data_IF_815099671558
#
_entry.id   IF_815099671558
#
_cell.length_a   1.000
_cell.length_b   1.000
_cell.length_c   1.000
_cell.angle_alpha   90.00
_cell.angle_beta   90.00
_cell.angle_gamma   90.00
#
_symmetry.space_group_name_H-M   'P 1'
#
loop_
_entity.id
_entity.type
_entity.pdbx_description
1 polymer ?
#
# COMPACT_ATOMS: atom_id res chain seq x y z
N UNK A 1 -13.64 -5.95 5.63
CA UNK A 1 -13.12 -5.80 5.02
C UNK A 1 -11.42 -5.89 4.83
N UNK A 2 -11.06 -4.85 5.92
CA UNK A 2 -9.48 -4.24 6.27
C UNK A 2 -8.49 -5.50 6.46
N UNK A 3 -9.25 -6.22 7.47
CA UNK A 3 -8.11 -7.32 8.07
C UNK A 3 -8.20 -8.16 6.64
N UNK A 4 -9.44 -8.33 5.36
CA UNK A 4 -8.73 -9.24 4.33
C UNK A 4 -8.02 -8.86 3.43
N UNK A 5 -7.91 -7.70 3.19
CA UNK A 5 -7.59 -6.68 1.85
C UNK A 5 -5.55 -6.83 2.51
N UNK A 6 -5.73 -6.62 3.92
CA UNK A 6 -4.33 -6.86 4.91
C UNK A 6 -4.01 -8.18 4.07
N UNK A 7 -4.41 -8.85 4.85
CA UNK A 7 -3.81 -10.12 4.61
C UNK A 7 -3.72 -10.45 3.28
N UNK A 8 -4.20 -10.40 1.91
CA UNK A 8 -4.15 -10.20 0.77
C UNK A 8 -2.95 -9.82 0.31
N UNK A 9 -2.46 -8.70 0.44
CA UNK A 9 -1.09 -7.79 0.47
C UNK A 9 0.02 -8.60 0.60
N UNK A 10 -0.06 -9.93 1.94
CA UNK A 10 1.05 -10.32 2.52
C UNK A 10 1.47 -11.40 0.99
N UNK A 11 0.53 -12.28 0.88
CA UNK A 11 0.76 -13.18 -0.37
C UNK A 11 1.08 -12.18 -2.17
N UNK A 12 0.80 -10.97 -2.34
CA UNK A 12 0.97 -10.28 -3.34
C UNK A 12 3.01 -10.07 -3.06
N UNK A 13 3.17 -9.42 -1.77
CA UNK A 13 4.80 -9.32 -1.47
C UNK A 13 5.32 -10.51 -1.85
N UNK A 14 5.04 -11.76 -1.22
CA UNK A 14 5.65 -12.98 -1.52
C UNK A 14 5.61 -13.30 -2.82
N UNK A 15 4.65 -13.05 -3.94
CA UNK A 15 4.62 -13.15 -5.40
C UNK A 15 5.86 -12.04 -5.97
N UNK A 16 5.88 -10.76 -5.58
CA UNK A 16 6.61 -10.08 -5.77
C UNK A 16 7.78 -10.18 -5.50
N UNK A 17 8.50 -11.17 -4.16
CA UNK A 17 9.45 -11.07 -4.08
C UNK A 17 10.23 -12.38 -4.93
N UNK A 18 9.25 -13.56 -5.13
CA UNK A 18 9.73 -14.24 -6.53
C UNK A 18 10.09 -13.52 -7.56
N UNK A 19 9.21 -13.36 -7.99
CA UNK A 19 9.20 -12.40 -9.09
C UNK A 19 10.91 -11.25 -9.45
N UNK A 20 11.20 -10.69 -8.23
CA UNK A 20 12.58 -10.24 -8.22
C UNK A 20 13.35 -11.00 -8.18
N UNK A 21 13.35 -12.15 -7.51
CA UNK A 21 14.56 -13.14 -7.10
C UNK A 21 14.90 -14.04 -8.97
N UNK A 22 14.03 -14.62 -9.47
CA UNK A 22 14.06 -14.43 -10.80
C UNK A 22 15.01 -13.86 -11.72
N UNK A 23 15.28 -12.86 -11.31
CA UNK A 23 16.24 -11.67 -12.26
C UNK A 23 17.37 -12.38 -12.12
N UNK A 24 18.07 -12.61 -10.70
CA UNK A 24 19.42 -12.83 -10.90
C UNK A 24 19.49 -15.29 -11.38
N UNK A 25 18.53 -15.40 -10.39
CA UNK A 25 18.27 -17.10 -10.85
C UNK A 25 16.96 -17.60 -11.16
N UNK A 26 16.44 -18.46 -11.58
CA UNK A 26 15.77 -18.74 -12.28
C UNK A 26 15.56 -20.48 -11.85
N UNK A 27 16.86 -20.95 -11.42
CA UNK A 27 16.89 -22.32 -10.62
C UNK A 27 15.90 -22.67 -9.52
N UNK A 28 15.97 -22.03 -8.85
CA UNK A 28 15.00 -22.17 -7.30
C UNK A 28 13.58 -22.32 -7.93
N UNK A 29 12.97 -23.10 -7.67
CA UNK A 29 11.42 -23.13 -8.30
C UNK A 29 10.74 -22.38 -7.32
N UNK A 30 9.94 -21.81 -7.51
CA UNK A 30 8.94 -20.66 -7.02
C UNK A 30 8.33 -21.06 -5.78
N UNK A 31 8.40 -21.93 -5.77
CA UNK A 31 7.63 -22.71 -4.53
C UNK A 31 8.39 -22.66 -3.49
N UNK A 32 9.61 -23.13 -3.92
CA UNK A 32 10.81 -23.36 -2.50
C UNK A 32 11.02 -21.40 -1.80
N UNK A 33 10.98 -20.66 -2.67
CA UNK A 33 11.53 -19.13 -2.63
C UNK A 33 10.27 -18.55 -1.59
N UNK A 34 8.90 -19.06 -2.28
CA UNK A 34 7.25 -19.10 -1.14
C UNK A 34 7.49 -19.71 0.26
N UNK A 35 8.20 -20.71 -0.26
CA UNK A 35 8.16 -21.19 1.65
C UNK A 35 9.32 -20.48 2.18
N UNK A 36 10.39 -20.48 1.86
CA UNK A 36 11.45 -19.60 2.54
C UNK A 36 10.82 -18.00 3.34
N UNK A 37 10.25 -17.53 2.24
CA UNK A 37 9.49 -15.90 2.75
C UNK A 37 9.00 -16.01 3.74
N UNK A 38 7.85 -17.30 3.69
CA UNK A 38 6.47 -17.82 4.78
C UNK A 38 7.52 -18.29 5.86
N UNK A 39 8.41 -18.94 6.26
CA UNK A 39 9.11 -19.03 7.46
C UNK A 39 10.05 -17.85 8.12
N UNK A 40 10.58 -17.21 7.04
CA UNK A 40 10.80 -16.22 7.69
C UNK A 40 10.08 -15.12 8.29
N UNK A 41 8.51 -14.81 7.51
CA UNK A 41 7.52 -13.93 8.22
C UNK A 41 7.14 -14.58 9.61
N UNK A 42 7.29 -15.92 9.32
CA UNK A 42 6.89 -16.57 10.70
C UNK A 42 7.92 -16.16 11.47
N UNK A 43 9.27 -16.26 11.48
CA UNK A 43 10.57 -16.41 12.51
C UNK A 43 10.14 -14.89 13.10
N UNK A 44 10.74 -14.05 12.26
CA UNK A 44 9.95 -12.56 12.22
C UNK A 44 8.97 -12.36 13.61
N UNK A 45 7.92 -12.41 13.01
CA UNK A 45 6.56 -12.24 13.49
C UNK A 45 6.49 -13.02 15.03
N UNK A 46 6.81 -14.39 15.27
CA UNK A 46 6.30 -14.72 15.92
C UNK A 46 7.92 -14.90 17.00
N UNK A 47 8.69 -14.60 16.94
CA UNK A 47 10.31 -14.67 17.70
C UNK A 47 11.13 -13.26 17.71
N UNK A 48 10.86 -12.12 17.10
CA UNK A 48 11.49 -11.36 17.00
C UNK A 48 11.04 -9.59 16.50
N UNK A 49 9.87 -10.01 17.52
CA UNK A 49 9.07 -8.63 17.60
C UNK A 49 9.50 -7.71 18.59
N UNK A 50 10.39 -7.78 19.47
CA UNK A 50 11.24 -7.10 19.86
C UNK A 50 12.04 -6.07 19.33
N UNK A 51 12.84 -6.79 18.12
CA UNK A 51 13.75 -6.28 16.86
C UNK A 51 13.06 -5.46 16.11
N UNK A 52 11.57 -5.43 15.65
CA UNK A 52 11.12 -5.75 14.87
C UNK A 52 11.05 -3.90 14.45
N UNK A 53 10.99 -2.98 15.10
CA UNK A 53 10.63 -1.37 15.49
C UNK A 53 11.94 -0.84 14.39
N UNK A 54 12.96 -1.46 15.31
CA UNK A 54 14.09 -0.67 14.97
C UNK A 54 14.68 -1.23 13.12
N UNK A 55 14.02 -2.93 13.02
CA UNK A 55 14.74 -3.97 11.78
C UNK A 55 14.26 -2.59 10.98
N UNK A 56 12.72 -1.79 10.91
CA UNK A 56 12.14 -1.51 9.85
C UNK A 56 12.02 -0.22 9.94
N UNK A 57 12.65 0.27 10.91
CA UNK A 57 13.41 1.85 10.82
C UNK A 57 14.42 1.90 9.70
N UNK A 58 15.76 1.14 9.70
CA UNK A 58 16.41 0.67 8.93
C UNK A 58 15.99 0.12 7.45
N UNK A 59 15.28 -0.71 7.64
CA UNK A 59 14.53 -0.56 6.27
C UNK A 59 13.89 0.33 5.42
N UNK A 60 12.80 1.10 6.24
CA UNK A 60 12.95 2.81 6.06
C UNK A 60 13.69 3.52 5.23
N UNK A 61 14.51 3.34 6.12
CA UNK A 61 16.21 4.64 5.52
C UNK A 61 16.44 3.82 3.88
N UNK A 62 16.64 2.71 3.89
CA UNK A 62 16.57 1.96 2.68
C UNK A 62 15.61 2.19 1.63
N UNK A 63 14.83 2.61 1.90
CA UNK A 63 13.56 2.65 0.41
C UNK A 63 13.98 4.66 0.39
N UNK A 64 13.69 5.26 1.32
CA UNK A 64 14.36 6.31 0.83
C UNK A 64 15.32 6.61 0.01
N UNK A 65 16.49 6.45 0.66
CA UNK A 65 17.38 6.13 -0.05
C UNK A 65 17.87 5.33 -2.17
N UNK A 66 16.54 4.55 -1.94
CA UNK A 66 16.51 3.67 -3.37
C UNK A 66 15.77 4.84 -4.06
N UNK A 67 14.95 5.72 -3.53
CA UNK A 67 13.86 6.36 -3.90
C UNK A 67 14.74 7.56 -4.64
N UNK A 68 15.26 7.76 -3.70
CA UNK A 68 16.75 9.97 -3.89
C UNK A 68 17.64 8.75 -4.82
N UNK A 69 18.16 7.70 -4.97
CA UNK A 69 19.16 7.37 -5.60
C UNK A 69 18.36 7.17 -6.86
N UNK A 70 17.56 6.72 -7.69
CA UNK A 70 16.47 6.18 -8.81
C UNK A 70 16.32 8.02 -9.60
N UNK A 71 16.03 8.84 -8.62
CA UNK A 71 15.90 10.33 -9.11
C UNK A 71 16.92 10.96 -9.49
N UNK A 72 18.02 10.96 -8.74
CA UNK A 72 19.23 11.38 -8.80
C UNK A 72 20.02 11.26 -10.38
N UNK A 73 19.95 9.40 -10.48
CA UNK A 73 20.28 8.38 -11.56
C UNK A 73 19.24 9.25 -12.73
N UNK A 74 17.93 9.19 -12.48
CA UNK A 74 17.10 10.09 -14.04
C UNK A 74 18.23 11.36 -14.33
N UNK A 75 18.23 12.39 -13.40
CA UNK A 75 18.41 13.54 -13.25
C UNK A 75 20.05 13.76 -13.85
N UNK A 76 20.97 13.06 -13.67
CA UNK A 76 22.56 12.85 -14.17
C UNK A 76 22.12 11.73 -15.72
N UNK A 77 21.97 11.00 -15.49
CA UNK A 77 21.12 10.73 -16.84
C UNK A 77 20.29 11.17 -17.90
N UNK A 78 19.98 11.87 -17.84
CA UNK A 78 18.97 12.98 -18.53
C UNK A 78 20.02 14.28 -19.17
N UNK A 79 20.67 14.67 -18.68
CA UNK A 79 21.75 15.52 -18.70
C UNK A 79 23.15 15.22 -19.39
N UNK A 80 23.11 13.62 -19.90
CA UNK A 80 24.51 13.35 -20.26
C UNK A 80 25.51 12.85 -19.41
N UNK A 81 25.06 12.48 -18.30
CA UNK A 81 26.14 11.59 -17.69
C UNK A 81 25.43 10.05 -17.71
N UNK A 82 25.66 9.48 -18.79
CA UNK A 82 25.69 8.28 -18.87
C UNK A 82 26.54 7.76 -19.92
N UNK A 83 27.23 6.35 -20.07
CA UNK A 83 27.99 5.59 -20.71
C UNK A 83 27.82 6.11 -22.32
N UNK A 84 26.66 6.62 -23.16
CA UNK A 84 26.00 6.74 -24.15
C UNK A 84 26.55 8.39 -24.33
N UNK A 85 27.19 9.28 -23.77
CA UNK A 85 26.94 10.95 -23.86
C UNK A 85 25.98 11.25 -24.26
N UNK A 86 24.75 10.83 -24.02
CA UNK A 86 23.29 11.04 -24.80
C UNK A 86 22.58 11.71 -23.93
N UNK A 87 22.37 13.26 -24.05
CA UNK A 87 21.57 13.79 -23.30
C UNK A 87 19.93 14.04 -24.10
N UNK A 88 18.91 13.53 -23.74
CA UNK A 88 17.71 12.54 -23.85
C UNK A 88 17.14 13.94 -23.33
N UNK A 89 17.21 14.34 -22.19
CA UNK A 89 16.02 15.44 -21.35
C UNK A 89 14.56 14.62 -21.84
N UNK A 90 14.05 15.66 -21.80
CA UNK A 90 12.17 15.39 -22.18
C UNK A 90 11.98 14.62 -23.77
N UNK A 91 13.19 14.18 -24.33
CA UNK A 91 13.01 13.37 -25.36
C UNK A 91 11.72 12.38 -25.21
N UNK A 92 11.27 11.77 -24.49
CA UNK A 92 10.60 10.38 -24.89
C UNK A 92 9.36 10.75 -24.78
N UNK A 93 8.88 12.39 -23.59
CA UNK A 93 7.40 12.90 -23.40
C UNK A 93 6.88 13.75 -25.17
N UNK A 94 8.18 13.90 -25.63
CA UNK A 94 7.84 14.48 -26.99
C UNK A 94 7.40 13.53 -28.18
N UNK A 95 8.46 12.53 -28.16
CA UNK A 95 8.44 10.84 -29.28
C UNK A 95 8.96 10.13 -28.26
N UNK A 96 8.09 9.00 -28.29
CA UNK A 96 6.85 8.97 -28.57
C UNK A 96 5.53 9.61 -28.54
N UNK A 97 5.67 10.30 -27.26
CA UNK A 97 4.98 10.89 -26.88
C UNK A 97 4.60 10.04 -25.21
N UNK A 98 3.83 11.09 -24.28
CA UNK A 98 3.40 11.02 -23.05
C UNK A 98 2.38 9.78 -22.73
N UNK A 99 1.83 9.90 -23.48
CA UNK A 99 0.26 9.06 -23.75
C UNK A 99 -0.07 7.93 -24.42
N UNK A 100 0.18 6.56 -24.48
CA UNK A 100 -0.14 5.62 -25.40
C UNK A 100 -1.19 5.46 -25.41
N UNK A 101 -1.92 5.23 -26.43
CA UNK A 101 -3.49 4.79 -26.79
C UNK A 101 -3.66 3.35 -26.58
N UNK A 102 -4.57 2.96 -25.58
CA UNK A 102 -4.57 1.63 -24.78
C UNK A 102 -5.98 1.23 -25.71
N UNK A 103 -6.21 0.20 -25.85
CA UNK A 103 -7.27 -1.17 -27.02
C UNK A 103 -8.05 -0.32 -27.62
N UNK A 104 -7.77 0.96 -28.26
CA UNK A 104 -8.25 1.28 -29.58
C UNK A 104 -7.50 2.59 -29.76
N UNK A 105 -7.18 3.30 -31.14
CA UNK A 105 -6.25 4.52 -32.00
C UNK A 105 -7.43 5.73 -31.24
N UNK A 106 -6.58 6.62 -31.26
CA UNK A 106 -7.11 7.96 -31.17
C UNK A 106 -7.64 8.55 -29.25
N UNK A 107 -8.16 9.44 -29.46
CA UNK A 107 -8.38 10.20 -28.03
C UNK A 107 -8.89 9.42 -26.97
N UNK A 108 -10.03 8.26 -27.61
CA UNK A 108 -10.29 7.61 -26.73
C UNK A 108 -9.82 6.05 -26.00
N UNK A 109 -8.66 5.77 -27.01
CA UNK A 109 -7.63 5.23 -26.50
C UNK A 109 -6.90 5.47 -25.64
N UNK A 110 -6.41 6.66 -25.47
CA UNK A 110 -5.83 7.79 -24.61
C UNK A 110 -6.19 8.34 -23.36
N UNK A 111 -7.28 8.06 -23.75
CA UNK A 111 -8.40 8.49 -22.17
C UNK A 111 -8.40 7.17 -21.47
N UNK A 112 -9.19 5.89 -22.41
CA UNK A 112 -8.62 4.34 -21.48
C UNK A 112 -7.40 4.70 -20.91
N UNK A 113 -6.07 4.84 -21.81
CA UNK A 113 -4.91 4.35 -20.98
C UNK A 113 -4.87 4.94 -20.01
N UNK A 114 -5.42 6.61 -20.02
CA UNK A 114 -5.23 7.56 -18.57
C UNK A 114 -6.08 6.88 -17.48
N UNK A 115 -7.18 6.21 -17.50
CA UNK A 115 -8.07 5.40 -16.92
C UNK A 115 -7.90 4.28 -16.27
N UNK A 116 -7.22 3.15 -16.81
CA UNK A 116 -6.33 2.37 -16.43
C UNK A 116 -4.57 2.76 -15.79
N UNK A 117 -4.00 3.92 -15.57
CA UNK A 117 -3.35 4.68 -15.14
C UNK A 117 -3.63 5.28 -13.70
N UNK A 118 -5.07 5.31 -13.69
CA UNK A 118 -5.84 6.26 -12.08
C UNK A 118 -5.74 4.57 -11.75
N UNK A 119 -6.83 3.67 -12.33
CA UNK A 119 -7.03 2.47 -11.59
C UNK A 119 -5.98 2.11 -11.02
N UNK A 120 -4.68 2.01 -11.54
CA UNK A 120 -3.27 1.12 -10.97
C UNK A 120 -2.63 2.53 -9.96
N UNK A 121 -2.79 3.56 -10.44
CA UNK A 121 -2.63 4.68 -9.17
C UNK A 121 -3.30 4.81 -7.69
N UNK A 122 -4.59 4.33 -7.74
CA UNK A 122 -5.63 3.88 -6.53
C UNK A 122 -5.00 2.85 -5.76
N UNK A 123 -4.40 1.73 -6.64
CA UNK A 123 -4.12 0.67 -5.51
C UNK A 123 -2.28 1.15 -4.74
N UNK A 124 -1.93 1.83 -5.53
CA UNK A 124 -0.35 2.65 -4.75
C UNK A 124 -0.55 3.12 -4.03
N UNK A 125 -2.16 4.12 -4.01
CA UNK A 125 -1.60 4.77 -2.51
C UNK A 125 -2.56 4.54 -1.79
N UNK A 126 -1.87 3.62 -0.29
CA UNK A 126 -2.05 3.26 0.78
C UNK A 126 -1.38 3.52 1.93
N UNK A 127 -1.35 4.03 3.04
CA UNK A 127 -0.51 4.17 4.47
C UNK A 127 -1.26 4.73 5.41
N UNK A 128 -1.88 5.78 5.04
CA UNK A 128 -2.41 6.52 6.38
C UNK A 128 -3.34 6.29 7.34
N UNK A 129 -4.25 4.57 6.87
CA UNK A 129 -4.75 3.37 7.50
C UNK A 129 -4.11 2.36 7.87
N UNK A 130 -2.71 2.00 7.79
CA UNK A 130 -1.49 1.94 8.88
C UNK A 130 -1.09 2.84 9.98
N UNK A 131 -0.57 4.05 9.64
CA UNK A 131 -0.57 5.25 10.40
C UNK A 131 -1.58 5.19 11.64
N UNK A 132 -2.64 5.24 11.29
CA UNK A 132 -3.68 5.14 11.99
C UNK A 132 -3.99 3.94 13.08
N UNK A 133 -3.43 3.20 12.89
CA UNK A 133 -3.39 1.51 13.85
C UNK A 133 -2.12 1.47 14.60
N UNK A 134 -1.28 2.31 14.09
CA UNK A 134 0.19 2.70 15.46
C UNK A 134 -0.06 3.72 16.05
N UNK A 135 -1.30 4.63 16.12
CA UNK A 135 -1.56 5.69 17.09
C UNK A 135 -2.28 5.24 18.49
N UNK A 136 -2.68 3.95 18.41
CA UNK A 136 -2.64 3.42 19.74
C UNK A 136 -1.70 2.88 20.50
N UNK A 137 -0.50 2.50 20.21
CA UNK A 137 0.93 2.68 20.82
C UNK A 137 1.61 3.81 21.00
N UNK A 138 1.42 4.49 19.94
CA UNK A 138 2.24 5.95 20.24
C UNK A 138 2.11 6.50 21.85
N UNK A 139 3.42 7.44 22.18
CA UNK A 139 3.67 7.90 23.17
C UNK A 139 2.32 9.04 23.48
N UNK A 140 3.15 10.09 22.09
CA UNK A 140 1.96 11.45 22.20
C UNK A 140 1.35 11.04 21.02
N UNK A 141 0.23 10.39 21.52
CA UNK A 141 -0.35 10.65 19.66
C UNK A 141 -1.02 11.93 19.22
N UNK A 142 -1.64 12.82 19.97
CA UNK A 142 -1.82 14.62 19.65
C UNK A 142 -0.87 15.11 18.98
N UNK A 143 0.23 15.19 19.61
CA UNK A 143 1.22 15.85 18.58
C UNK A 143 2.25 14.79 17.63
N UNK A 144 2.24 13.45 17.75
CA UNK A 144 2.93 12.69 16.71
C UNK A 144 2.20 12.39 15.66
N UNK A 145 0.94 12.04 15.81
CA UNK A 145 -0.36 11.74 14.39
C UNK A 145 -0.39 12.99 14.08
N UNK A 146 -1.17 13.83 14.04
CA UNK A 146 -0.95 14.94 12.65
C UNK A 146 0.37 14.90 11.89
N UNK A 147 1.54 15.09 12.73
CA UNK A 147 2.63 15.52 11.99
C UNK A 147 2.92 13.68 10.98
N UNK A 148 2.83 12.63 11.37
CA UNK A 148 2.94 11.50 11.27
C UNK A 148 2.00 11.40 9.40
N UNK A 149 0.79 12.08 9.90
CA UNK A 149 -0.25 12.07 8.95
C UNK A 149 -0.02 13.06 7.45
N UNK A 150 0.51 14.25 7.98
CA UNK A 150 0.89 15.11 7.00
C UNK A 150 2.63 14.73 6.26
N UNK A 151 3.06 13.84 6.93
CA UNK A 151 4.48 13.66 6.59
C UNK A 151 4.42 12.49 5.11
N UNK A 152 3.60 11.63 5.64
CA UNK A 152 3.38 10.63 4.68
C UNK A 152 2.37 10.74 3.42
N UNK A 153 1.34 12.05 3.62
CA UNK A 153 0.81 12.39 2.64
C UNK A 153 1.85 13.27 1.47
N UNK A 154 2.85 13.82 1.88
CA UNK A 154 3.37 14.91 1.34
C UNK A 154 4.94 13.99 0.69
N UNK A 155 5.33 12.95 1.71
CA UNK A 155 6.34 11.94 0.70
C UNK A 155 5.90 11.09 0.18
N UNK A 156 4.82 10.27 -0.03
CA UNK A 156 3.94 9.67 -0.80
C UNK A 156 3.97 10.42 -2.75
N UNK A 157 2.98 11.23 -2.15
CA UNK A 157 2.41 12.14 -3.27
C UNK A 157 3.75 12.94 -3.73
N UNK A 158 4.76 13.49 -3.39
CA UNK A 158 6.57 13.42 -3.98
C UNK A 158 6.96 12.52 -4.72
N UNK A 159 6.74 11.32 -4.06
CA UNK A 159 7.81 10.64 -4.66
C UNK A 159 7.38 10.08 -5.82
N UNK A 160 5.82 9.63 -5.61
CA UNK A 160 4.88 9.21 -6.71
C UNK A 160 4.69 9.98 -8.08
N UNK A 161 4.91 11.22 -7.92
CA UNK A 161 4.43 11.63 -9.12
C UNK A 161 5.97 11.97 -9.35
N UNK A 162 7.13 12.45 -8.83
CA UNK A 162 8.34 12.59 -9.15
C UNK A 162 9.02 10.94 -9.96
N UNK A 163 8.98 10.07 -9.15
CA UNK A 163 9.09 8.79 -9.51
C UNK A 163 8.35 8.19 -10.82
N UNK A 164 6.93 8.85 -11.02
CA UNK A 164 6.31 8.34 -12.31
C UNK A 164 6.96 8.93 -13.58
N UNK A 165 7.23 10.40 -13.57
CA UNK A 165 7.53 11.46 -14.03
C UNK A 165 9.51 11.42 -14.37
N UNK A 166 10.06 10.59 -13.34
CA UNK A 166 11.46 10.02 -13.85
C UNK A 166 11.22 9.11 -14.82
N UNK A 167 10.46 7.98 -14.64
CA UNK A 167 10.54 6.70 -15.20
C UNK A 167 9.95 7.23 -16.88
N UNK A 168 8.93 7.95 -16.84
CA UNK A 168 8.29 8.22 -18.29
C UNK A 168 9.66 8.95 -19.32
N UNK A 169 10.40 10.04 -18.06
CA UNK A 169 11.85 10.60 -18.76
C UNK A 169 13.06 9.74 -19.74
N UNK A 170 13.09 8.53 -18.50
CA UNK A 170 13.98 7.18 -19.10
C UNK A 170 13.99 5.97 -19.46
N UNK A 171 12.24 6.14 -19.80
CA UNK A 171 12.21 4.75 -21.38
C UNK A 171 11.05 5.29 -22.23
N UNK A 172 10.70 5.47 -23.13
CA UNK A 172 9.63 5.48 -24.04
C UNK A 172 8.94 4.09 -23.69
N UNK A 173 7.57 4.70 -24.15
CA UNK A 173 6.44 3.45 -23.40
C UNK A 173 6.60 2.37 -24.58
N UNK A 174 7.02 2.36 -25.78
CA UNK A 174 7.24 1.44 -27.07
C UNK A 174 8.75 0.62 -27.17
N UNK A 175 9.36 0.87 -25.90
CA UNK A 175 10.57 0.49 -25.75
C UNK A 175 10.30 -1.16 -25.74
N UNK A 176 11.12 -1.69 -26.98
CA UNK A 176 11.10 -3.47 -27.27
C UNK A 176 11.20 -4.42 -26.01
N UNK A 177 12.30 -3.46 -25.04
CA UNK A 177 12.66 -4.84 -23.87
C UNK A 177 11.36 -4.40 -22.99
N UNK A 178 10.66 -3.03 -23.10
CA UNK A 178 9.76 -2.62 -21.93
C UNK A 178 8.30 -3.62 -22.51
N UNK A 179 8.40 -3.45 -24.02
CA UNK A 179 6.96 -4.20 -24.46
C UNK A 179 6.83 -5.78 -24.29
N UNK A 180 7.97 -6.48 -24.38
CA UNK A 180 8.85 -7.77 -24.98
C UNK A 180 8.53 -8.37 -23.19
N UNK A 181 8.65 -7.72 -22.39
CA UNK A 181 8.23 -8.17 -20.49
C UNK A 181 7.15 -7.51 -20.60
N UNK A 182 6.17 -7.14 -20.92
CA UNK A 182 4.69 -7.19 -20.85
C UNK A 182 4.17 -7.93 -21.81
N UNK A 183 4.85 -8.38 -22.80
CA UNK A 183 4.34 -9.46 -23.69
C UNK A 183 4.29 -10.97 -23.40
N UNK A 184 5.63 -11.11 -22.80
CA UNK A 184 5.61 -12.68 -22.69
C UNK A 184 5.69 -12.88 -21.10
N UNK A 185 5.16 -11.75 -19.96
CA UNK A 185 4.98 -12.07 -18.88
C UNK A 185 6.27 -12.75 -18.36
N UNK A 186 7.54 -11.69 -18.20
CA UNK A 186 8.47 -12.35 -18.13
C UNK A 186 8.55 -11.44 -16.69
N UNK A 187 9.51 -12.06 -15.72
CA UNK A 187 9.46 -11.72 -14.69
C UNK A 187 9.70 -10.21 -14.02
N UNK A 188 9.17 -9.57 -13.51
CA UNK A 188 8.88 -8.74 -13.57
C UNK A 188 10.53 -7.46 -13.17
N UNK A 189 11.58 -8.01 -12.54
CA UNK A 189 12.47 -7.90 -12.29
C UNK A 189 13.45 -7.49 -13.91
N UNK A 190 13.32 -7.80 -14.78
CA UNK A 190 13.61 -7.73 -15.84
C UNK A 190 12.15 -6.59 -16.93
N UNK A 191 11.29 -6.17 -16.61
CA UNK A 191 10.38 -5.37 -16.59
C UNK A 191 10.43 -4.21 -16.00
N UNK A 192 11.35 -4.04 -14.73
CA UNK A 192 11.56 -2.35 -14.03
C UNK A 192 11.68 -1.74 -15.25
N UNK A 193 10.98 -0.49 -15.30
CA UNK A 193 11.61 0.46 -16.17
C UNK A 193 13.02 1.10 -16.29
N UNK A 194 13.13 1.41 -14.63
CA UNK A 194 14.35 1.59 -14.22
C UNK A 194 15.56 1.12 -14.72
N UNK A 195 15.47 -0.53 -14.77
CA UNK A 195 16.54 -1.70 -14.89
C UNK A 195 16.05 -1.81 -16.51
N UNK A 196 15.51 -1.86 -17.00
CA UNK A 196 15.53 -1.25 -18.61
C UNK A 196 16.13 0.20 -19.22
N UNK A 197 15.82 1.31 -18.42
CA UNK A 197 16.81 2.56 -18.43
C UNK A 197 17.78 2.05 -18.54
N UNK A 198 18.27 1.18 -17.60
CA UNK A 198 20.34 0.89 -16.77
C UNK A 198 20.40 0.33 -18.18
N UNK A 199 19.75 -0.98 -18.84
CA UNK A 199 20.51 -2.22 -19.57
C UNK A 199 20.46 -0.84 -21.15
N UNK A 200 19.28 -0.06 -21.34
CA UNK A 200 19.81 0.48 -22.84
C UNK A 200 20.89 1.62 -22.74
N UNK A 201 21.16 2.32 -21.16
CA UNK A 201 22.34 3.21 -21.65
C UNK A 201 23.49 1.97 -21.00
N UNK A 202 23.69 1.08 -21.24
CA UNK A 202 24.70 0.38 -20.69
C UNK A 202 25.28 -0.05 -19.17
N UNK A 203 24.51 0.28 -18.62
CA UNK A 203 25.36 0.46 -16.98
C UNK A 203 24.97 -1.19 -16.28
N UNK A 204 26.17 -1.74 -16.22
CA UNK A 204 25.89 -3.22 -15.61
C UNK A 204 25.35 -3.23 -14.11
N UNK A 205 25.56 -2.48 -13.89
CA UNK A 205 26.33 -3.04 -12.09
C UNK A 205 24.86 -2.44 -11.25
N UNK A 206 24.40 -1.52 -11.80
CA UNK A 206 22.91 -0.53 -10.76
C UNK A 206 21.95 -1.69 -10.94
N UNK A 207 21.90 -2.00 -12.17
CA UNK A 207 20.50 -2.74 -12.00
C UNK A 207 20.27 -4.17 -10.98
N UNK A 208 21.40 -4.36 -10.69
CA UNK A 208 21.13 -5.74 -9.68
C UNK A 208 21.46 -5.13 -7.79
N UNK A 209 21.83 -3.43 -8.03
CA UNK A 209 21.78 -2.82 -6.70
C UNK A 209 20.57 -2.41 -6.49
N UNK A 210 19.90 -2.08 -7.52
CA UNK A 210 18.30 -1.45 -7.25
C UNK A 210 17.40 -2.68 -7.53
N UNK A 211 17.47 -3.65 -8.06
CA UNK A 211 16.55 -5.13 -7.78
C UNK A 211 16.74 -5.54 -6.32
N UNK A 212 18.33 -5.96 -5.35
CA UNK A 212 18.54 -5.99 -4.08
C UNK A 212 17.51 -5.15 -2.98
N UNK A 213 17.69 -3.80 -4.17
CA UNK A 213 17.23 -3.01 -2.64
C UNK A 213 15.45 -2.80 -2.91
N UNK A 214 15.11 -3.14 -3.98
CA UNK A 214 13.73 -3.66 -3.94
C UNK A 214 12.72 -4.83 -3.98
N UNK A 215 13.99 -5.59 -3.51
CA UNK A 215 13.76 -7.24 -2.99
C UNK A 215 13.47 -7.01 -1.37
N UNK A 216 14.80 -6.26 -0.92
CA UNK A 216 14.63 -6.26 0.48
C UNK A 216 13.50 -5.16 0.75
N UNK A 217 12.79 -4.11 0.23
CA UNK A 217 11.70 -3.39 0.09
C UNK A 217 10.84 -4.04 0.20
N UNK A 218 10.32 -4.94 -0.64
CA UNK A 218 9.32 -6.08 -0.85
C UNK A 218 9.26 -6.84 0.03
N UNK A 219 9.86 -7.66 0.70
CA UNK A 219 10.08 -8.29 2.12
C UNK A 219 9.73 -7.51 3.22
N UNK A 220 10.20 -6.05 3.16
CA UNK A 220 10.14 -5.44 4.50
C UNK A 220 8.15 -5.22 4.45
N UNK A 221 7.75 -4.67 3.09
CA UNK A 221 6.57 -4.25 3.28
C UNK A 221 6.17 -5.89 3.60
N UNK A 222 6.01 -6.49 2.71
CA UNK A 222 5.07 -7.90 3.09
C UNK A 222 5.08 -8.32 4.91
N UNK A 223 6.22 -8.51 5.20
CA UNK A 223 6.56 -8.60 7.01
C UNK A 223 5.55 -7.32 7.68
N UNK A 224 5.52 -6.29 7.31
CA UNK A 224 4.60 -5.27 7.68
C UNK A 224 3.45 -5.69 7.68
N UNK A 225 2.73 -6.11 6.45
CA UNK A 225 1.49 -6.66 6.20
C UNK A 225 1.09 -7.09 7.19
N UNK A 226 1.59 -8.43 7.55
CA UNK A 226 1.94 -9.58 8.24
C UNK A 226 1.86 -9.19 9.83
N UNK A 227 2.28 -8.42 10.24
CA UNK A 227 2.05 -7.46 11.31
C UNK A 227 0.41 -6.58 11.59
N UNK A 228 0.12 -6.02 10.13
CA UNK A 228 -0.79 -5.35 10.49
C UNK A 228 -2.12 -6.22 10.40
N UNK A 229 -2.18 -7.13 9.82
CA UNK A 229 -2.78 -8.02 9.58
C UNK A 229 -3.70 -9.07 10.68
N UNK A 230 -2.39 -9.33 11.43
CA UNK A 230 -2.57 -10.08 12.99
C UNK A 230 -3.03 -9.16 13.71
N UNK A 231 -2.72 -7.94 13.35
CA UNK A 231 -3.16 -7.15 14.95
C UNK A 231 -4.61 -7.12 14.61
N UNK A 232 -5.19 -6.63 13.44
CA UNK A 232 -6.18 -6.40 12.50
C UNK A 232 -7.44 -7.45 13.07
N UNK A 233 -7.01 -8.86 13.18
CA UNK A 233 -7.74 -9.72 13.05
C UNK A 233 -7.52 -10.37 14.65
N UNK A 234 -6.87 -9.66 15.66
CA UNK A 234 -6.80 -9.91 17.38
C UNK A 234 -7.53 -8.68 17.79
N UNK A 235 -7.43 -7.25 17.37
CA UNK A 235 -8.28 -6.24 17.39
C UNK A 235 -9.75 -6.97 17.55
N UNK A 236 -10.29 -7.04 15.86
CA UNK A 236 -11.72 -8.06 15.71
C UNK A 236 -12.12 -9.12 16.74
N UNK A 237 -11.30 -9.90 17.25
CA UNK A 237 -11.48 -10.83 18.09
C UNK A 237 -11.78 -10.16 18.95
N UNK A 238 -10.93 -9.50 20.05
CA UNK A 238 -11.29 -8.31 21.24
C UNK A 238 -12.73 -7.95 21.17
N UNK A 239 -13.45 -7.31 20.54
CA UNK A 239 -14.92 -6.73 19.89
C UNK A 239 -15.46 -8.02 19.76
N UNK A 240 -15.27 -9.32 19.76
CA UNK A 240 -16.14 -9.98 19.93
C UNK A 240 -16.78 -10.98 18.52
N UNK A 241 -15.97 -9.93 17.10
CA UNK A 241 -16.11 -10.08 15.56
C UNK A 241 -15.38 -10.78 15.06
N UNK A 242 -14.57 -11.94 15.63
CA UNK A 242 -14.01 -12.72 15.31
C UNK A 242 -13.88 -14.10 16.81
N UNK A 243 -13.60 -15.25 16.30
CA UNK A 243 -13.56 -16.10 17.02
C UNK A 243 -12.37 -15.63 18.95
N UNK A 244 -13.39 -15.78 19.86
CA UNK A 244 -12.15 -15.80 21.46
C UNK A 244 -10.99 -16.36 21.36
N UNK A 245 -10.60 -17.41 20.58
CA UNK A 245 -9.19 -18.21 20.53
C UNK A 245 -8.16 -17.39 19.95
N UNK A 246 -8.60 -16.41 19.22
CA UNK A 246 -7.43 -15.72 18.55
C UNK A 246 -6.90 -14.23 19.18
N UNK A 247 -7.65 -14.24 20.38
CA UNK A 247 -7.20 -13.33 21.59
C UNK A 247 -5.63 -13.89 22.14
N UNK A 248 -5.50 -15.15 22.04
CA UNK A 248 -4.51 -15.32 23.15
C UNK A 248 -3.35 -14.92 22.54
N UNK A 249 -2.23 -14.59 23.32
CA UNK A 249 -1.47 -14.63 22.85
C UNK A 249 0.06 -14.98 23.93
N UNK A 250 1.14 -14.71 23.39
CA UNK A 250 2.35 -15.50 23.73
C UNK A 250 2.72 -14.65 25.36
N UNK A 251 4.18 -14.99 25.50
CA UNK A 251 4.88 -14.49 26.64
C UNK A 251 5.25 -12.98 26.78
N UNK A 252 5.44 -12.60 25.20
CA UNK A 252 5.80 -11.35 24.56
C UNK A 252 4.63 -10.35 24.20
N UNK A 253 3.13 -11.06 24.31
CA UNK A 253 2.10 -9.88 24.16
C UNK A 253 1.84 -10.14 22.14
N UNK A 254 2.48 -11.58 21.59
CA UNK A 254 2.01 -11.70 20.29
C UNK A 254 1.03 -12.39 20.12
N UNK A 255 0.14 -11.97 19.25
CA UNK A 255 -1.20 -12.74 19.23
C UNK A 255 -0.93 -14.35 18.18
N UNK A 256 -0.42 -14.93 18.53
CA UNK A 256 0.28 -16.30 17.67
C UNK A 256 -1.10 -16.88 16.89
N UNK A 257 -1.86 -17.00 17.28
CA UNK A 257 -3.17 -17.69 16.48
C UNK A 257 -3.39 -16.61 15.28
N UNK A 258 -3.47 -15.14 15.53
CA UNK A 258 -3.76 -14.61 14.59
C UNK A 258 -2.64 -14.36 12.94
N UNK A 259 -1.62 -14.60 13.92
CA UNK A 259 -0.36 -14.63 12.80
C UNK A 259 -0.20 -16.02 12.11
N UNK A 260 -0.77 -17.07 13.01
CA UNK A 260 -0.46 -17.93 12.32
C UNK A 260 -1.82 -18.18 11.03
N UNK A 261 -2.87 -17.91 11.29
CA UNK A 261 -3.85 -17.19 10.26
C UNK A 261 -3.88 -16.80 9.30
N UNK A 262 -3.02 -15.46 9.63
CA UNK A 262 -2.49 -14.84 7.91
C UNK A 262 -1.62 -15.67 7.45
N UNK A 263 -0.43 -16.45 7.40
CA UNK A 263 0.79 -17.03 7.51
C UNK A 263 -0.12 -18.23 6.32
N UNK A 264 -1.11 -18.66 7.27
CA UNK A 264 -2.08 -19.58 6.35
C UNK A 264 -2.50 -19.25 4.97
N UNK A 265 -2.91 -17.72 4.92
CA UNK A 265 -3.57 -17.15 4.12
C UNK A 265 -2.55 -16.44 3.04
N UNK A 266 -1.43 -16.50 3.34
CA UNK A 266 0.18 -16.55 2.44
C UNK A 266 0.38 -17.82 1.92
N UNK A 267 -0.21 -18.78 1.95
CA UNK A 267 -0.18 -20.31 1.09
C UNK A 267 -0.79 -20.14 -0.08
N UNK A 268 -2.01 -18.80 -0.69
CA UNK A 268 -2.33 -18.64 -1.74
C UNK A 268 -1.16 -18.10 -2.51
N UNK A 269 0.00 -17.55 -2.03
CA UNK A 269 1.07 -17.38 -3.19
C UNK A 269 1.78 -18.67 -4.19
N UNK A 270 1.15 -19.75 -3.27
CA UNK A 270 1.91 -21.07 -3.95
C UNK A 270 0.83 -21.19 -5.53
N UNK A 271 -0.55 -20.60 -5.48
CA UNK A 271 -0.86 -20.32 -6.74
C UNK A 271 0.09 -20.01 -8.25
N UNK A 272 0.81 -19.62 -7.52
CA UNK A 272 1.99 -18.51 -9.15
C UNK A 272 2.89 -20.05 -9.62
N UNK A 273 3.01 -21.15 -8.28
CA UNK A 273 3.47 -21.98 -9.01
C UNK A 273 2.91 -22.91 -10.53
N UNK A 274 1.41 -22.76 -10.57
CA UNK A 274 1.05 -23.48 -11.74
C UNK A 274 0.39 -22.37 -12.67
N UNK A 275 0.48 -21.12 -12.46
CA UNK A 275 -0.39 -19.85 -12.86
C UNK A 275 0.53 -19.26 -13.68
N UNK A 276 1.62 -18.95 -13.32
CA UNK A 276 2.42 -17.70 -13.20
C UNK A 276 2.29 -17.09 -12.81
N UNK A 277 3.52 -16.18 -12.32
CA UNK A 277 3.79 -14.87 -11.21
C UNK A 277 3.15 -13.94 -11.59
N UNK A 278 3.04 -13.42 -13.03
CA UNK A 278 2.37 -12.20 -13.08
C UNK A 278 0.94 -12.10 -13.17
N UNK A 279 0.72 -13.26 -13.65
CA UNK A 279 -1.01 -13.62 -13.69
C UNK A 279 -1.39 -13.48 -12.30
N UNK A 280 -0.79 -14.23 -11.10
CA UNK A 280 -1.09 -14.51 -9.83
C UNK A 280 -1.17 -12.45 -9.44
N UNK A 281 -0.27 -12.19 -9.41
CA UNK A 281 0.01 -10.69 -9.43
C UNK A 281 -1.31 -10.11 -9.19
N UNK A 282 -1.46 -9.81 -10.79
CA UNK A 282 -2.84 -9.07 -11.48
C UNK A 282 -3.96 -9.67 -10.22
N UNK A 283 -3.97 -10.75 -10.45
CA UNK A 283 -5.28 -11.32 -8.99
C UNK A 283 -5.40 -10.77 -8.18
N UNK A 284 -4.22 -10.88 -7.64
CA UNK A 284 -4.18 -10.02 -6.31
C UNK A 284 -4.30 -8.52 -6.48
N UNK A 285 -3.72 -7.82 -7.06
CA UNK A 285 -4.20 -6.29 -7.19
C UNK A 285 -5.36 -5.88 -7.83
N UNK A 286 -6.08 -6.63 -8.82
CA UNK A 286 -7.59 -6.72 -8.86
C UNK A 286 -8.42 -6.97 -7.91
N UNK A 287 -8.18 -7.74 -7.08
CA UNK A 287 -8.89 -8.35 -5.70
C UNK A 287 -8.53 -7.01 -4.46
N UNK A 288 -7.52 -6.80 -4.44
CA UNK A 288 -7.18 -5.34 -3.46
C UNK A 288 -7.18 -4.23 -3.88
N UNK A 289 -7.23 -3.65 -4.62
CA UNK A 289 -7.39 -2.50 -4.93
C UNK A 289 -9.12 -1.69 -4.78
N UNK A 290 -10.18 -3.18 -5.41
CA UNK A 290 -11.57 -2.49 -5.08
C UNK A 290 -11.69 -2.80 -3.42
N UNK A 291 -10.97 -3.13 -3.05
CA UNK A 291 -10.82 -3.76 -1.35
C UNK A 291 -10.51 -2.29 -0.58
N UNK A 292 -9.69 -2.05 -1.05
CA UNK A 292 -8.83 -0.72 -0.14
C UNK A 292 -9.56 0.50 -0.53
N UNK A 293 -10.60 0.32 -1.88
CA UNK A 293 -11.50 1.76 -2.34
C UNK A 293 -12.35 2.20 -0.97
N UNK A 294 -13.09 0.61 -0.73
CA UNK A 294 -14.05 0.35 -0.28
C UNK A 294 -13.82 1.09 1.13
N UNK A 295 -12.67 0.50 1.51
CA UNK A 295 -11.78 0.79 2.85
C UNK A 295 -12.10 2.64 2.67
N UNK A 296 -11.26 3.35 2.30
CA UNK A 296 -11.45 4.83 2.18
C UNK A 296 -13.01 5.50 1.90
N UNK A 297 -14.03 4.52 0.88
CA UNK A 297 -15.35 4.95 1.27
C UNK A 297 -15.95 4.70 2.77
N UNK A 298 -15.57 3.83 3.20
CA UNK A 298 -16.22 3.60 4.61
C UNK A 298 -15.32 4.23 5.59
N UNK A 299 -14.23 5.09 5.66
CA UNK A 299 -13.50 5.35 6.33
C UNK A 299 -14.45 7.02 6.08
N UNK A 300 -14.44 7.95 4.87
CA UNK A 300 -14.78 8.97 4.55
C UNK A 300 -16.50 9.16 5.06
N UNK A 301 -17.08 7.64 4.91
CA UNK A 301 -18.62 7.49 5.14
C UNK A 301 -18.69 7.64 6.83
N UNK A 302 -18.00 7.33 7.86
CA UNK A 302 -17.56 7.13 8.98
C UNK A 302 -17.67 8.57 9.71
N UNK A 303 -16.21 9.09 8.73
CA UNK A 303 -15.98 10.50 9.18
C UNK A 303 -17.51 11.43 8.75
N UNK A 304 -18.21 11.16 8.36
CA UNK A 304 -18.74 12.29 7.93
C UNK A 304 -20.48 12.22 8.59
N UNK A 305 -20.46 10.79 9.50
CA UNK A 305 -21.68 10.31 10.24
C UNK A 305 -20.99 10.98 11.62
N UNK A 306 -19.24 11.24 12.08
CA UNK A 306 -19.06 11.87 13.05
C UNK A 306 -18.80 12.85 13.07
N UNK A 307 -18.81 13.97 12.26
CA UNK A 307 -19.39 15.20 11.99
C UNK A 307 -20.67 15.47 11.77
N UNK A 308 -21.43 14.72 11.58
CA UNK A 308 -23.13 15.04 12.32
C UNK A 308 -23.21 14.69 13.56
N UNK A 309 -22.65 14.08 14.61
CA UNK A 309 -23.03 13.47 15.36
C UNK A 309 -22.47 14.49 16.36
N UNK A 310 -21.15 15.63 15.69
CA UNK A 310 -20.76 16.62 16.55
C UNK A 310 -21.41 17.58 16.58
N UNK A 311 -22.11 17.67 15.20
CA UNK A 311 -23.20 19.03 14.99
C UNK A 311 -24.22 19.04 16.18
N UNK A 312 -24.81 17.73 15.72
CA UNK A 312 -25.74 17.49 17.35
C UNK A 312 -25.65 17.11 18.27
N UNK A 313 -24.46 17.32 18.68
CA UNK A 313 -24.47 17.18 20.18
C UNK A 313 -23.85 18.74 20.76
N UNK A 314 -23.22 19.23 19.82
CA UNK A 314 -22.47 20.69 20.06
C UNK A 314 -21.07 21.04 20.10
N UNK A 315 -20.60 19.93 19.62
CA UNK A 315 -18.99 19.22 20.23
C UNK A 315 -18.21 20.91 19.36
N UNK A 316 -17.37 21.66 19.03
CA UNK A 316 -16.56 22.44 18.55
C UNK A 316 -15.63 21.92 18.09
N UNK A 317 -15.23 21.62 16.83
CA UNK A 317 -14.53 21.25 15.81
C UNK A 317 -12.76 21.67 16.20
N UNK A 318 -12.92 23.27 16.77
CA UNK A 318 -11.84 24.06 17.05
C UNK A 318 -11.43 23.17 18.27
N UNK A 319 -11.50 22.85 18.66
CA UNK A 319 -10.86 22.43 20.08
C UNK A 319 -10.33 20.92 20.15
N UNK A 320 -10.44 20.48 18.60
CA UNK A 320 -9.75 19.53 18.56
C UNK A 320 -8.16 19.72 18.46
N UNK A 321 -7.79 18.74 18.37
CA UNK A 321 -6.13 18.93 18.46
C UNK A 321 -5.54 18.99 16.97
N UNK A 322 -6.49 18.60 16.24
CA UNK A 322 -6.33 18.59 14.79
C UNK A 322 -7.53 18.71 13.89
N UNK A 323 -8.01 19.54 13.12
CA UNK A 323 -8.76 19.71 11.62
C UNK A 323 -8.55 19.71 10.64
N UNK A 324 -8.50 18.82 9.91
CA UNK A 324 -7.95 18.69 8.49
C UNK A 324 -8.81 19.79 7.38
N UNK A 325 -8.35 20.43 6.73
CA UNK A 325 -8.60 22.03 6.00
C UNK A 325 -9.55 21.42 4.62
N UNK A 326 -10.68 21.76 4.35
CA UNK A 326 -11.59 21.41 3.02
C UNK A 326 -12.66 20.72 3.66
N UNK A 327 -12.92 19.90 5.29
CA UNK A 327 -13.97 19.45 5.32
C UNK A 327 -15.76 19.97 5.57
N UNK A 328 -16.61 19.66 4.70
CA UNK A 328 -16.91 18.20 4.64
C UNK A 328 -16.70 17.95 2.77
N UNK A 329 -16.23 18.82 2.20
CA UNK A 329 -16.19 18.41 0.85
C UNK A 329 -15.30 17.24 0.64
N UNK A 330 -13.73 17.53 1.10
CA UNK A 330 -13.09 16.36 1.00
C UNK A 330 -13.38 15.29 1.41
N UNK A 331 -14.26 14.84 2.23
CA UNK A 331 -14.68 13.71 3.04
C UNK A 331 -15.90 12.77 1.54
N UNK A 332 -16.64 14.21 1.08
CA UNK A 332 -17.58 13.96 -0.01
C UNK A 332 -16.87 13.15 -0.94
N UNK A 333 -15.82 14.02 -1.44
CA UNK A 333 -15.06 13.95 -3.04
C UNK A 333 -14.54 12.43 -2.81
N UNK A 334 -13.68 12.29 -1.47
CA UNK A 334 -13.29 10.75 -1.47
C UNK A 334 -14.15 9.85 -1.26
N UNK A 335 -15.40 9.86 -0.61
CA UNK A 335 -16.37 8.90 -0.57
C UNK A 335 -16.90 8.72 -1.59
N UNK A 336 -17.65 9.33 -2.34
CA UNK A 336 -18.06 9.39 -4.12
C UNK A 336 -16.53 8.66 -5.01
N UNK A 337 -15.40 9.34 -4.87
CA UNK A 337 -14.54 8.72 -5.76
C UNK A 337 -13.94 7.25 -5.54
N UNK A 338 -13.76 7.34 -4.30
CA UNK A 338 -13.46 5.86 -4.03
C UNK A 338 -14.72 4.91 -4.44
N UNK A 339 -16.16 5.17 -4.63
CA UNK A 339 -17.14 4.30 -4.70
C UNK A 339 -17.03 4.17 -6.08
N UNK A 340 -16.72 5.24 -6.91
CA UNK A 340 -16.98 5.08 -8.46
C UNK A 340 -15.87 4.30 -8.79
N UNK A 341 -14.58 4.64 -8.58
CA UNK A 341 -13.13 4.00 -8.84
C UNK A 341 -13.55 2.47 -8.27
N UNK A 342 -14.27 2.03 -7.32
CA UNK A 342 -14.26 0.88 -7.42
C UNK A 342 -14.91 -0.34 -8.22
N UNK A 343 -16.07 0.10 -8.82
CA UNK A 343 -16.71 -0.17 -9.80
C UNK A 343 -16.16 0.18 -11.37
N UNK A 344 -15.59 1.59 -11.20
CA UNK A 344 -14.50 1.50 -12.75
C UNK A 344 -13.38 0.83 -12.57
N UNK A 345 -12.72 0.24 -11.63
CA UNK A 345 -11.61 -0.65 -11.97
C UNK A 345 -11.51 -1.80 -11.98
N UNK A 346 -12.69 -2.37 -13.10
CA UNK A 346 -12.89 -3.90 -13.48
C UNK A 346 -13.34 -3.19 -14.83
N UNK A 347 -12.85 -2.26 -15.50
CA UNK A 347 -14.26 -1.68 -16.60
C UNK A 347 -13.47 -2.29 -18.01
N UNK A 348 -12.81 -3.28 -17.62
CA UNK A 348 -11.39 -3.83 -19.19
C UNK A 348 -12.88 -5.10 -19.47
N UNK A 349 -13.03 -5.59 -18.49
CA UNK A 349 -13.70 -6.67 -18.78
C UNK A 349 -14.69 -6.61 -19.45
N UNK A 350 -15.86 -5.64 -19.85
CA UNK A 350 -16.48 -5.25 -20.64
C UNK A 350 -16.46 -4.25 -22.07
N UNK A 351 -14.82 -4.27 -22.31
CA UNK A 351 -14.52 -3.88 -23.21
C UNK A 351 -14.96 -5.31 -24.70
N UNK A 352 -14.94 -5.13 -25.57
CA UNK A 352 -15.71 -5.88 -26.48
C UNK A 352 -14.21 -6.76 -26.88
N UNK A 353 -14.50 -8.17 -26.52
CA UNK A 353 -13.48 -9.34 -26.99
C UNK A 353 -12.56 -9.60 -25.92
N UNK A 354 -12.57 -8.61 -24.37
CA UNK A 354 -11.54 -8.75 -23.35
C UNK A 354 -12.58 -9.37 -22.05
N UNK A 355 -13.17 -9.95 -22.72
CA UNK A 355 -14.00 -10.73 -21.41
C UNK A 355 -12.61 -11.30 -20.60
N UNK A 356 -12.55 -11.71 -19.55
CA UNK A 356 -11.86 -12.66 -18.81
C UNK A 356 -12.06 -12.77 -17.28
N UNK A 357 -12.74 -14.22 -17.07
CA UNK A 357 -13.73 -14.93 -16.07
C UNK A 357 -12.82 -14.77 -14.90
N UNK A 358 -11.98 -14.86 -14.56
CA UNK A 358 -10.97 -14.51 -13.36
C UNK A 358 -10.88 -13.18 -13.26
N UNK A 359 -10.39 -12.14 -13.74
CA UNK A 359 -10.38 -10.80 -13.98
C UNK A 359 -11.33 -10.17 -13.19
N UNK A 360 -12.78 -10.42 -14.20
CA UNK A 360 -14.43 -10.09 -13.69
C UNK A 360 -14.27 -10.49 -12.31
N UNK A 361 -14.34 -11.85 -11.89
CA UNK A 361 -14.50 -12.11 -10.43
C UNK A 361 -13.31 -11.76 -9.04
N UNK A 362 -12.63 -11.64 -9.59
CA UNK A 362 -11.64 -10.56 -8.83
C UNK A 362 -11.45 -9.26 -8.62
N UNK A 363 -12.18 -9.22 -9.52
CA UNK A 363 -12.41 -7.16 -9.71
C UNK A 363 -13.46 -6.95 -9.00
N UNK A 364 -14.73 -7.83 -8.78
CA UNK A 364 -16.25 -7.59 -8.38
C UNK A 364 -16.52 -8.27 -7.15
N UNK A 365 -15.84 -9.27 -6.86
CA UNK A 365 -15.95 -9.86 -5.58
C UNK A 365 -15.88 -9.06 -4.31
N UNK A 366 -14.59 -8.38 -3.91
CA UNK A 366 -14.93 -7.60 -2.60
C UNK A 366 -15.80 -6.51 -2.93
N UNK A 367 -16.56 -6.00 -3.78
CA UNK A 367 -17.41 -5.12 -4.18
C UNK A 367 -19.05 -5.87 -3.75
N UNK A 368 -18.99 -6.95 -4.07
CA UNK A 368 -20.18 -7.78 -3.54
C UNK A 368 -20.38 -8.25 -2.24
N UNK A 369 -18.55 -8.78 -1.90
CA UNK A 369 -18.47 -9.40 -0.53
C UNK A 369 -18.83 -8.46 0.75
N UNK A 370 -18.20 -7.13 0.81
CA UNK A 370 -18.78 -6.09 1.47
C UNK A 370 -19.80 -5.99 1.92
N UNK A 371 -20.98 -5.45 1.57
CA UNK A 371 -22.22 -5.49 1.76
C UNK A 371 -22.70 -6.70 2.35
N UNK A 372 -22.24 -7.73 1.74
CA UNK A 372 -23.04 -8.98 2.16
C UNK A 372 -22.96 -9.25 3.53
N UNK A 373 -21.23 -8.80 3.74
CA UNK A 373 -20.47 -9.24 5.19
C UNK A 373 -21.51 -8.34 6.27
N UNK A 374 -21.65 -6.86 5.68
CA UNK A 374 -22.04 -5.51 6.88
C UNK A 374 -23.49 -6.28 6.90
N UNK A 375 -24.36 -6.30 5.86
CA UNK A 375 -25.96 -6.94 6.26
C UNK A 375 -25.89 -7.68 6.98
N UNK A 376 -25.55 -9.05 6.53
CA UNK A 376 -24.96 -10.42 7.35
C UNK A 376 -24.78 -9.97 9.16
N UNK A 377 -23.52 -9.22 8.88
CA UNK A 377 -23.43 -8.74 10.60
C UNK A 377 -24.68 -8.33 11.34
N UNK A 378 -25.32 -7.16 10.48
CA UNK A 378 -26.58 -6.29 10.75
C UNK A 378 -27.47 -7.67 11.39
N UNK A 379 -27.52 -8.42 10.59
CA UNK A 379 -28.96 -8.80 10.44
C UNK A 379 -28.90 -10.32 11.89
N UNK A 380 -27.60 -11.02 11.89
CA UNK A 380 -26.93 -11.65 12.78
C UNK A 380 -26.96 -11.21 14.05
N UNK A 381 -26.42 -9.97 14.55
CA UNK A 381 -25.79 -9.18 15.34
C UNK A 381 -27.60 -8.21 16.05
N UNK A 382 -28.25 -8.24 15.09
CA UNK A 382 -29.32 -7.02 15.14
C UNK A 382 -28.90 -5.96 15.52
N UNK A 383 -27.89 -5.15 14.96
CA UNK A 383 -27.12 -3.87 15.87
C UNK A 383 -28.22 -2.88 14.98
N UNK A 384 -28.24 -1.79 16.00
CA UNK A 384 -29.15 -0.46 15.06
C UNK A 384 -28.03 0.76 15.03
N UNK A 385 -28.33 1.03 13.61
CA UNK A 385 -27.24 2.48 13.31
C UNK A 385 -27.61 3.51 14.38
N UNK A 386 -26.36 3.99 15.02
CA UNK A 386 -26.96 5.15 16.35
C UNK A 386 -27.49 6.02 15.98
N UNK A 387 -28.12 6.63 16.49
CA UNK A 387 -28.22 8.32 15.93
C UNK A 387 -27.52 9.17 16.47
N UNK A 388 -27.21 10.21 15.68
CA UNK A 388 -25.92 11.73 15.89
C UNK A 388 -25.96 12.06 17.11
N UNK A 389 -27.22 11.77 18.39
CA UNK A 389 -27.13 12.33 19.37
C UNK A 389 -26.84 11.29 20.29
N UNK A 390 -26.95 10.07 20.41
CA UNK A 390 -26.59 8.18 20.50
C UNK A 390 -25.09 8.17 20.68
N UNK A 391 -24.48 8.68 20.07
CA UNK A 391 -22.95 8.06 19.23
C UNK A 391 -21.92 8.65 20.24
N UNK A 392 -21.20 7.99 20.84
CA UNK A 392 -20.55 8.55 22.47
C UNK A 392 -19.26 9.06 21.26
N UNK A 393 -18.74 10.91 22.19
CA UNK A 393 -18.04 11.54 21.41
C UNK A 393 -16.77 11.44 22.54
N UNK A 394 -16.70 10.97 24.06
CA UNK A 394 -16.13 11.41 25.12
C UNK A 394 -15.04 10.35 25.35
N UNK A 395 -15.65 8.94 24.87
CA UNK A 395 -14.86 8.14 25.36
C UNK A 395 -13.70 7.62 26.26
N UNK A 396 -12.88 7.40 25.69
CA UNK A 396 -11.50 7.66 26.60
C UNK A 396 -10.58 8.49 26.39
N UNK A 397 -11.39 10.19 26.35
CA UNK A 397 -10.86 11.54 25.70
C UNK A 397 -10.00 11.79 27.91
N UNK A 398 -10.96 11.48 28.46
CA UNK A 398 -10.46 12.37 29.50
C UNK A 398 -9.06 11.71 29.99
N UNK A 399 -9.17 10.41 30.22
CA UNK A 399 -7.83 9.51 30.27
C UNK A 399 -6.84 10.30 29.48
N UNK A 400 -7.19 10.34 28.36
CA UNK A 400 -5.82 10.58 27.22
C UNK A 400 -5.38 11.97 27.28
N UNK A 401 -6.61 12.79 28.03
CA UNK A 401 -6.32 14.30 27.98
C UNK A 401 -5.59 14.58 29.31
N UNK A 402 -5.81 13.39 30.79
CA UNK A 402 -4.86 13.85 31.69
C UNK A 402 -3.56 12.66 31.52
N UNK A 403 -3.28 12.24 30.62
CA UNK A 403 -1.61 11.42 30.16
C UNK A 403 -1.16 12.56 29.16
N UNK A 404 -1.90 13.46 28.54
CA UNK A 404 -1.27 14.36 27.76
C UNK A 404 -0.70 15.55 28.48
N UNK A 405 -1.27 15.55 29.42
CA UNK A 405 -1.60 17.05 30.86
C UNK A 405 0.45 16.65 31.74
N UNK A 406 0.36 15.11 31.96
CA UNK A 406 1.17 14.73 32.50
C UNK A 406 2.62 13.91 32.03
N UNK A 407 2.62 14.09 30.73
CA UNK A 407 3.35 13.39 29.81
C UNK A 407 4.79 14.54 29.35
N UNK A 408 5.74 14.02 30.07
CA UNK A 408 6.89 14.79 30.18
C UNK A 408 7.82 14.27 29.12
N UNK A 409 8.04 15.04 27.88
CA UNK A 409 9.04 14.55 26.68
C UNK A 409 9.98 14.01 27.47
N UNK A 410 11.15 12.96 26.62
CA UNK A 410 11.95 12.26 26.79
C UNK A 410 13.05 13.30 26.00
N UNK A 411 13.93 13.99 26.43
CA UNK A 411 15.27 14.67 25.65
C UNK A 411 15.79 13.64 24.52
N UNK A 412 15.83 14.57 23.26
CA UNK A 412 16.38 13.91 22.38
C UNK A 412 18.50 13.51 22.78
N UNK A 413 18.21 11.89 22.23
CA UNK A 413 19.45 11.22 22.85
C UNK A 413 20.83 11.82 22.10
N UNK A 414 20.56 12.36 20.86
CA UNK A 414 21.36 12.94 20.07
C UNK A 414 21.06 13.96 18.84
N UNK A 415 22.07 14.94 18.09
CA UNK A 415 22.12 15.68 17.30
C UNK A 415 21.75 15.33 15.69
N UNK A 416 21.96 13.63 15.96
CA UNK A 416 21.65 12.95 14.44
C UNK A 416 20.24 12.87 15.21
N UNK A 417 19.58 12.49 16.11
CA UNK A 417 18.41 12.16 16.50
C UNK A 417 16.98 13.51 16.16
N UNK A 418 18.26 14.48 16.89
CA UNK A 418 17.25 15.60 16.59
C UNK A 418 16.72 16.07 15.24
N UNK A 419 17.94 15.86 14.21
CA UNK A 419 17.51 16.00 12.99
C UNK A 419 16.94 14.58 12.15
N UNK A 420 17.02 13.59 12.61
CA UNK A 420 15.82 12.38 12.30
C UNK A 420 14.71 13.03 12.08
N UNK A 421 14.18 13.40 13.69
CA UNK A 421 13.06 13.24 14.24
C UNK A 421 12.41 14.71 13.23
N UNK A 422 13.24 15.94 12.51
CA UNK A 422 12.94 17.12 11.85
C UNK A 422 12.44 16.41 10.59
N UNK A 423 13.53 14.92 10.22
CA UNK A 423 13.52 15.01 8.45
C UNK A 423 12.09 13.77 8.51
N UNK A 424 12.06 12.80 9.60
CA UNK A 424 11.06 11.79 9.57
C UNK A 424 10.17 11.50 10.42
N UNK A 425 10.03 12.74 11.38
CA UNK A 425 8.25 13.57 11.82
C UNK A 425 8.40 12.29 12.96
N UNK A 426 8.77 12.74 13.86
CA UNK A 426 8.92 11.75 15.07
C UNK A 426 7.53 11.91 16.36
#
# INVERSE_FOLDING_TARGET
>A
NFFVFEAILVPFEITACNVIIHYWSAVVPAGGIIAIVIVLYALINLLAVKWYGETEFWAALGKVLLIVGLILFTFITMLGGNPLGDRFGFRYWNNPGSFKPLYYEGSLGRWLGFLQCLVQASFTIAGPDYVSMAAGEAENPRVAMPKAYNAVFYRLTTFFILGALCVGINVPYDDPELTAAFANDEPGAAASPYVVAMNRLRIRVLPSIVNALVLASAFSAGNSYVYCASRSLFGLALEGKAPRFLTRTNRQGVPYYCVLVVLLICLLAFLQVSNGSATVLAWFVNLVTPSQLINFAVMCGTFLCWLKACKAQGLDRDRLPYKSRFQPFAAWYGLIGCTVMAFVGGYTVFLPGYWDTPSFIFSYFMIALCPILFVGWKVIKRTRLRKPHEVDLKGEVEEIDEYTRTFVPQPYKNVADKWFNIIFGG
#
